data_IF_453043536977
#
_entry.id   IF_453043536977
#
_cell.length_a   1.000
_cell.length_b   1.000
_cell.length_c   1.000
_cell.angle_alpha   90.00
_cell.angle_beta   90.00
_cell.angle_gamma   90.00
#
_symmetry.space_group_name_H-M   'P 1'
#
loop_
_entity.id
_entity.type
_entity.pdbx_description
1 polymer ?
#
# COMPACT_ATOMS: atom_id res chain seq x y z
N UNK A 1 2.36 8.05 15.26
CA UNK A 1 1.04 7.76 15.09
C UNK A 1 0.53 8.23 14.02
N UNK A 2 -0.24 7.29 12.89
CA UNK A 2 -0.64 7.98 11.31
C UNK A 2 -2.23 8.09 11.87
N UNK A 3 -2.55 9.28 11.61
CA UNK A 3 -3.77 9.57 11.47
C UNK A 3 -4.36 8.57 10.13
N UNK A 4 -5.80 7.79 10.57
CA UNK A 4 -6.15 6.90 9.53
C UNK A 4 -8.01 7.44 9.63
N UNK A 5 -7.93 7.84 8.26
CA UNK A 5 -9.04 8.53 7.99
C UNK A 5 -10.52 8.02 8.32
N UNK A 6 -10.73 6.84 8.42
CA UNK A 6 -11.98 6.07 8.63
C UNK A 6 -12.36 5.64 9.57
N UNK A 7 -11.17 5.34 10.53
CA UNK A 7 -10.99 6.06 11.82
C UNK A 7 -11.37 7.21 12.57
N UNK A 8 -11.14 7.87 11.92
CA UNK A 8 -10.78 9.37 12.61
C UNK A 8 -9.96 9.75 13.43
N UNK A 9 -9.06 9.22 13.87
CA UNK A 9 -7.85 9.32 15.08
C UNK A 9 -6.45 8.81 14.68
N UNK A 10 -5.49 9.37 15.10
CA UNK A 10 -4.07 8.74 15.11
C UNK A 10 -4.42 7.42 15.70
N UNK A 11 -3.73 6.56 15.09
CA UNK A 11 -3.57 4.55 15.16
C UNK A 11 -1.41 5.37 15.46
N UNK A 12 -1.10 3.76 16.11
CA UNK A 12 0.27 3.53 15.77
C UNK A 12 -0.15 2.12 15.43
N UNK A 13 0.48 1.74 14.21
CA UNK A 13 0.05 0.80 13.18
C UNK A 13 1.70 -0.37 13.79
N UNK A 14 2.51 0.23 14.48
CA UNK A 14 3.68 -0.43 15.04
C UNK A 14 3.53 -1.43 16.30
N UNK A 15 2.20 -1.05 17.22
CA UNK A 15 2.04 -1.59 18.26
C UNK A 15 1.58 -2.80 18.35
N UNK A 16 0.98 -3.47 17.02
CA UNK A 16 0.26 -4.27 16.72
C UNK A 16 -1.05 -4.45 16.79
N UNK A 17 -1.76 -3.20 16.71
CA UNK A 17 -3.15 -3.27 16.45
C UNK A 17 -4.11 -4.07 15.65
N UNK A 18 -4.74 -5.10 16.08
CA UNK A 18 -5.53 -5.61 15.00
C UNK A 18 -6.71 -4.98 13.86
N UNK A 19 -6.58 -4.51 12.73
CA UNK A 19 -7.50 -4.58 11.68
C UNK A 19 -8.59 -4.92 11.64
N UNK A 20 -9.84 -4.58 12.15
CA UNK A 20 -11.43 -5.67 11.68
C UNK A 20 -11.83 -4.58 10.59
N UNK A 21 -11.94 -5.90 9.29
CA UNK A 21 -13.00 -5.32 8.31
C UNK A 21 -14.27 -5.93 8.93
N UNK A 22 -15.71 -5.52 9.06
CA UNK A 22 -16.90 -6.14 9.60
C UNK A 22 -17.49 -6.27 8.08
N UNK A 23 -18.51 -7.40 8.54
CA UNK A 23 -19.47 -7.66 7.21
C UNK A 23 -20.40 -8.16 7.49
N UNK A 24 -21.67 -7.05 7.13
CA UNK A 24 -22.80 -8.08 7.34
C UNK A 24 -23.32 -7.59 6.00
N UNK A 25 -24.54 -8.50 5.43
CA UNK A 25 -25.75 -8.67 4.42
C UNK A 25 -26.78 -9.66 4.89
N UNK A 26 -27.86 -8.86 4.01
CA UNK A 26 -29.29 -9.40 4.09
C UNK A 26 -29.57 -10.25 2.68
N UNK A 27 -30.40 -10.36 2.18
CA UNK A 27 -31.06 -11.09 1.13
C UNK A 27 -32.21 -11.52 1.27
N UNK A 28 -33.38 -11.13 0.38
CA UNK A 28 -34.59 -11.31 0.54
C UNK A 28 -34.52 -11.90 -0.99
N UNK A 29 -35.41 -13.52 -0.94
CA UNK A 29 -35.97 -14.14 -2.32
C UNK A 29 -37.79 -14.06 -1.96
N UNK A 30 -38.80 -13.26 -3.04
CA UNK A 30 -39.77 -13.33 -2.22
C UNK A 30 -40.49 -15.42 -3.24
N UNK A 31 -41.47 -15.18 -2.66
CA UNK A 31 -42.38 -16.74 -2.10
C UNK A 31 -42.87 -16.55 -4.20
N UNK A 32 -41.92 -18.16 -4.58
CA UNK A 32 -41.90 -18.40 -6.17
C UNK A 32 -41.98 -17.47 -6.89
N UNK A 33 -40.93 -16.68 -6.38
CA UNK A 33 -39.82 -15.89 -7.58
C UNK A 33 -38.10 -16.48 -7.83
N UNK A 34 -38.01 -15.92 -9.42
CA UNK A 34 -36.52 -16.76 -9.30
C UNK A 34 -35.77 -15.72 -9.21
N UNK A 35 -36.20 -14.20 -8.61
CA UNK A 35 -35.15 -13.79 -8.23
C UNK A 35 -34.89 -13.09 -7.15
N UNK A 36 -33.86 -12.94 -6.45
CA UNK A 36 -33.00 -12.27 -5.11
C UNK A 36 -32.41 -11.64 -5.47
N UNK A 37 -32.97 -10.83 -4.03
CA UNK A 37 -32.44 -8.94 -3.61
C UNK A 37 -31.38 -9.31 -2.68
N UNK A 38 -30.67 -8.63 -2.79
CA UNK A 38 -29.40 -8.62 -1.54
C UNK A 38 -28.97 -7.51 -1.71
N UNK A 39 -28.23 -7.23 -0.30
CA UNK A 39 -27.48 -5.78 -0.30
C UNK A 39 -26.60 -6.03 0.91
N UNK A 40 -25.13 -5.80 0.70
CA UNK A 40 -24.00 -6.09 1.61
C UNK A 40 -23.32 -4.71 1.98
N UNK A 41 -22.13 -4.90 3.32
CA UNK A 41 -21.18 -4.31 3.43
C UNK A 41 -20.28 -5.01 3.61
N UNK A 42 -19.19 -4.76 3.30
CA UNK A 42 -17.97 -5.70 3.45
C UNK A 42 -16.20 -4.73 2.72
N UNK A 43 -15.61 -5.11 4.15
CA UNK A 43 -14.37 -4.56 3.53
C UNK A 43 -13.15 -5.49 2.57
N UNK A 44 -13.07 -5.03 1.46
CA UNK A 44 -12.29 -5.96 0.32
C UNK A 44 -11.12 -5.56 0.35
N UNK A 45 -10.63 -4.72 0.89
CA UNK A 45 -9.36 -4.02 1.14
C UNK A 45 -9.24 -3.46 2.84
N UNK A 46 -8.26 -3.96 3.36
CA UNK A 46 -7.95 -3.20 4.58
C UNK A 46 -6.30 -3.97 5.05
N UNK A 47 -5.31 -3.01 5.29
CA UNK A 47 -3.97 -2.77 5.14
C UNK A 47 -3.26 -2.30 5.65
N UNK A 48 -2.81 -2.54 7.01
CA UNK A 48 -1.65 -1.17 7.46
C UNK A 48 -0.63 -2.08 7.67
N UNK A 49 0.65 -1.08 7.97
CA UNK A 49 2.04 -2.14 7.95
C UNK A 49 2.73 -0.71 8.52
N UNK A 50 3.29 -1.06 9.96
CA UNK A 50 3.82 0.41 10.95
C UNK A 50 5.46 -0.28 11.07
N UNK A 51 5.76 0.41 11.21
CA UNK A 51 7.68 0.31 12.18
C UNK A 51 7.76 1.22 13.28
N UNK A 52 8.75 0.78 14.17
CA UNK A 52 8.71 1.12 15.50
C UNK A 52 9.67 3.00 15.35
N UNK A 53 9.26 3.78 16.09
CA UNK A 53 10.14 5.01 15.85
C UNK A 53 11.81 4.60 16.10
N UNK A 54 11.99 5.27 14.84
CA UNK A 54 13.56 5.00 15.18
C UNK A 54 14.18 3.76 14.12
N UNK A 55 13.29 3.48 13.90
CA UNK A 55 13.61 1.86 13.09
C UNK A 55 14.43 2.64 11.96
N UNK A 56 15.50 1.85 11.16
CA UNK A 56 16.03 2.64 10.08
C UNK A 56 15.59 2.47 8.63
N UNK A 57 14.58 1.86 8.98
CA UNK A 57 13.69 0.96 7.72
C UNK A 57 12.44 2.76 7.23
N UNK A 58 12.23 3.59 8.38
CA UNK A 58 11.18 4.54 8.38
C UNK A 58 11.36 5.39 7.22
N UNK A 59 12.47 5.69 6.40
CA UNK A 59 12.11 6.49 5.40
C UNK A 59 12.02 5.62 4.12
N UNK A 60 11.28 4.25 4.30
CA UNK A 60 10.58 3.81 3.13
C UNK A 60 9.09 3.35 3.62
N UNK A 61 8.82 3.77 4.40
CA UNK A 61 7.43 3.70 5.23
C UNK A 61 7.41 3.47 6.64
N UNK A 62 7.02 4.40 7.54
CA UNK A 62 7.35 4.22 8.99
C UNK A 62 5.61 3.34 8.94
N UNK A 63 4.85 4.16 8.36
CA UNK A 63 3.22 3.57 8.70
C UNK A 63 3.04 3.78 7.31
N UNK A 64 1.90 2.84 6.74
CA UNK A 64 1.17 2.72 5.82
C UNK A 64 -0.11 2.03 6.28
N UNK A 65 -1.36 2.79 5.57
CA UNK A 65 -2.53 2.35 6.06
C UNK A 65 -3.25 2.36 4.46
N UNK A 66 -4.50 1.47 3.98
CA UNK A 66 -5.05 1.60 3.02
C UNK A 66 -6.48 0.91 2.91
N UNK A 67 -7.55 1.49 2.73
CA UNK A 67 -8.88 1.29 2.71
C UNK A 67 -9.59 1.04 2.33
N UNK A 68 -10.32 0.33 1.68
CA UNK A 68 -11.41 0.34 1.00
C UNK A 68 -12.82 -0.34 1.34
N UNK A 69 -14.09 -0.08 1.83
CA UNK A 69 -15.12 -0.05 2.51
C UNK A 69 -16.22 -0.13 1.41
N UNK A 70 -16.35 -1.14 1.26
CA UNK A 70 -17.72 -1.12 0.40
C UNK A 70 -19.21 -1.45 1.20
N UNK A 71 -19.45 0.00 1.27
CA UNK A 71 -20.54 0.47 2.42
C UNK A 71 -22.31 -0.19 1.86
N UNK A 72 -22.43 0.02 0.80
CA UNK A 72 -23.66 -0.38 -0.23
C UNK A 72 -23.70 -1.22 -0.67
N UNK A 73 -24.04 -2.29 -1.24
CA UNK A 73 -23.96 -3.30 -2.46
C UNK A 73 -25.70 -3.71 -2.88
N UNK A 74 -26.05 -3.02 -3.47
CA UNK A 74 -27.18 -3.40 -4.06
C UNK A 74 -26.94 -4.70 -5.25
N UNK A 75 -27.65 -5.73 -5.03
CA UNK A 75 -27.58 -6.67 -5.96
C UNK A 75 -28.99 -7.47 -6.51
N UNK A 76 -28.91 -8.13 -7.47
CA UNK A 76 -29.95 -9.21 -7.23
C UNK A 76 -28.94 -10.83 -8.32
N UNK A 77 -29.57 -11.40 -8.08
CA UNK A 77 -29.67 -12.86 -8.66
C UNK A 77 -31.08 -13.76 -9.48
N UNK A 78 -30.77 -14.19 -10.33
CA UNK A 78 -31.83 -14.88 -11.36
C UNK A 78 -31.48 -15.99 -11.30
N UNK A 79 -32.08 -16.92 -11.16
CA UNK A 79 -31.94 -18.04 -11.45
C UNK A 79 -32.92 -18.28 -13.06
N UNK A 80 -31.86 -18.55 -13.61
CA UNK A 80 -32.09 -18.95 -14.72
C UNK A 80 -33.04 -20.51 -14.90
N UNK A 81 -32.28 -21.27 -14.93
CA UNK A 81 -32.91 -22.57 -14.42
C UNK A 81 -32.40 -23.37 -13.24
N UNK A 82 -33.12 -24.76 -13.22
CA UNK A 82 -32.45 -25.44 -11.95
C UNK A 82 -31.16 -25.81 -11.23
N UNK A 83 -29.96 -25.38 -12.61
CA UNK A 83 -28.76 -25.77 -12.79
C UNK A 83 -27.83 -23.95 -12.38
N UNK A 84 -28.37 -23.04 -13.42
CA UNK A 84 -27.72 -22.05 -13.35
C UNK A 84 -28.53 -20.62 -13.02
N UNK A 85 -27.95 -19.71 -12.44
CA UNK A 85 -28.00 -18.52 -11.81
C UNK A 85 -26.87 -17.70 -12.01
N UNK A 86 -27.19 -16.03 -12.17
CA UNK A 86 -26.36 -15.05 -12.96
C UNK A 86 -26.70 -14.16 -11.71
N UNK A 87 -25.58 -13.21 -11.56
CA UNK A 87 -25.93 -12.31 -10.88
C UNK A 87 -25.22 -10.94 -11.11
N UNK A 88 -26.01 -10.14 -10.53
CA UNK A 88 -24.94 -8.59 -10.45
C UNK A 88 -25.29 -7.84 -9.36
N UNK A 89 -24.48 -6.85 -9.12
CA UNK A 89 -24.49 -6.10 -8.36
C UNK A 89 -23.73 -4.44 -8.25
N UNK A 90 -24.08 -3.50 -7.57
CA UNK A 90 -22.95 -2.68 -8.04
C UNK A 90 -22.82 -1.79 -6.42
N UNK A 91 -21.46 -1.69 -6.75
CA UNK A 91 -20.96 -1.12 -5.15
C UNK A 91 -20.68 0.00 -5.00
N UNK A 92 -20.88 0.36 -4.06
CA UNK A 92 -20.27 1.98 -3.41
C UNK A 92 -19.73 1.90 -2.31
N UNK A 93 -18.14 2.45 -2.67
CA UNK A 93 -17.27 2.04 -1.70
C UNK A 93 -16.56 3.80 -1.22
N UNK A 94 -15.99 3.56 -0.19
CA UNK A 94 -15.05 4.50 0.97
C UNK A 94 -13.65 3.79 0.72
N UNK A 95 -13.06 4.53 -0.20
CA UNK A 95 -11.50 4.53 -0.05
C UNK A 95 -10.55 6.02 0.56
N UNK A 96 -9.53 5.04 1.41
CA UNK A 96 -8.81 5.86 1.72
C UNK A 96 -6.94 5.46 2.13
N UNK A 97 -5.87 6.18 1.90
CA UNK A 97 -4.83 5.96 2.60
C UNK A 97 -4.07 6.89 3.00
N UNK A 98 -3.45 6.44 4.12
CA UNK A 98 -2.79 6.91 4.83
C UNK A 98 -0.96 6.58 4.97
N UNK A 99 -0.18 7.46 5.00
CA UNK A 99 1.34 7.55 5.04
C UNK A 99 1.95 8.07 6.00
N UNK A 100 2.81 7.40 6.49
CA UNK A 100 3.84 8.51 7.31
C UNK A 100 4.98 7.83 6.80
N UNK A 101 6.31 8.72 6.37
CA UNK A 101 7.52 8.29 6.18
C UNK A 101 8.77 9.74 6.79
N UNK A 102 10.14 8.95 7.12
CA UNK A 102 11.07 9.51 7.11
C UNK A 102 11.45 9.87 5.58
N UNK A 103 11.71 11.19 5.42
CA UNK A 103 12.57 12.13 4.32
C UNK A 103 14.61 12.22 4.93
N UNK A 104 15.00 11.73 3.91
CA UNK A 104 16.24 11.71 3.96
C UNK A 104 17.37 12.51 2.60
N UNK A 105 18.03 13.10 2.41
CA UNK A 105 18.92 13.20 1.68
C UNK A 105 19.36 12.19 0.41
N UNK A 106 18.66 12.28 -0.75
CA UNK A 106 19.67 11.54 -1.59
C UNK A 106 21.07 11.32 -2.27
N UNK A 107 21.10 10.14 -1.89
CA UNK A 107 22.79 10.16 -2.09
C UNK A 107 23.35 10.50 -3.37
N UNK A 108 23.34 10.82 -4.51
CA UNK A 108 23.06 11.74 -5.40
C UNK A 108 23.94 13.26 -4.62
N UNK A 109 22.90 13.83 -4.19
CA UNK A 109 23.28 14.76 -3.77
C UNK A 109 24.40 14.77 -2.40
N UNK A 110 24.21 13.64 -1.54
CA UNK A 110 25.42 13.39 -0.71
C UNK A 110 26.67 13.42 -1.35
N UNK A 111 27.18 12.81 -2.57
CA UNK A 111 27.97 12.73 -3.12
C UNK A 111 28.66 13.70 -3.82
N UNK A 112 27.45 14.73 -4.59
CA UNK A 112 27.81 16.12 -5.10
C UNK A 112 28.34 16.89 -4.12
N UNK A 113 28.02 17.02 -2.54
CA UNK A 113 28.25 18.05 -2.02
C UNK A 113 29.49 17.34 -1.20
N UNK A 114 29.73 15.85 -1.03
CA UNK A 114 31.35 15.41 -1.05
C UNK A 114 32.27 15.47 -2.01
N UNK A 115 31.62 15.93 -3.60
CA UNK A 115 32.82 16.39 -4.28
C UNK A 115 32.99 17.97 -4.30
N UNK A 116 31.93 18.42 -3.78
CA UNK A 116 32.45 19.88 -3.62
C UNK A 116 33.00 20.23 -2.13
N UNK A 117 32.92 19.68 -1.08
CA UNK A 117 33.64 19.52 0.13
C UNK A 117 35.26 19.77 -0.41
N UNK A 118 35.35 18.03 -1.23
CA UNK A 118 36.95 17.84 -1.36
C UNK A 118 37.59 18.24 -2.50
N UNK A 119 37.07 19.06 -3.62
CA UNK A 119 37.46 19.83 -5.11
C UNK A 119 37.57 21.44 -3.91
N UNK A 120 36.31 21.83 -3.57
CA UNK A 120 36.36 23.09 -3.06
C UNK A 120 36.39 23.65 -1.87
N UNK A 121 36.34 22.47 -0.87
CA UNK A 121 36.23 23.06 0.49
C UNK A 121 37.86 23.03 1.37
N UNK A 122 38.19 21.50 0.69
CA UNK A 122 39.59 20.83 1.36
C UNK A 122 40.85 21.96 0.95
N UNK A 123 41.26 22.31 0.16
CA UNK A 123 42.16 22.85 -0.27
C UNK A 123 42.28 24.39 0.33
N UNK A 124 41.18 24.73 0.87
CA UNK A 124 41.35 26.37 1.51
C UNK A 124 41.23 26.33 3.09
N UNK A 125 41.01 24.98 3.50
CA UNK A 125 40.75 24.77 5.33
C UNK A 125 42.08 25.30 5.95
N UNK A 126 43.35 24.94 5.10
CA UNK A 126 44.67 25.44 5.21
C UNK A 126 45.10 26.93 5.05
N UNK A 127 44.25 27.48 4.25
CA UNK A 127 44.63 28.97 4.00
C UNK A 127 43.48 29.83 5.06
N UNK A 128 44.28 30.62 5.65
CA UNK A 128 43.68 31.66 6.73
C UNK A 128 43.24 33.05 5.89
N UNK A 129 42.60 33.05 4.56
CA UNK A 129 42.68 33.47 3.67
C UNK A 129 40.85 34.34 3.66
N UNK A 130 40.25 35.70 4.63
CA UNK A 130 39.31 35.81 5.06
C UNK A 130 38.19 36.32 3.93
N UNK A 131 38.34 35.76 2.49
CA UNK A 131 37.59 36.25 1.48
C UNK A 131 37.43 35.28 0.77
N UNK A 132 38.36 34.28 1.06
CA UNK A 132 37.68 33.02 0.76
C UNK A 132 37.17 31.84 1.58
N UNK A 133 37.09 32.50 3.17
CA UNK A 133 35.96 32.26 3.93
C UNK A 133 34.75 32.76 3.72
N UNK A 134 34.60 33.90 3.61
CA UNK A 134 33.63 34.72 3.29
C UNK A 134 32.71 33.84 1.97
N UNK A 135 33.10 33.45 0.38
CA UNK A 135 32.44 33.68 -0.22
C UNK A 135 31.93 31.93 -0.42
N UNK A 136 32.77 31.00 0.55
CA UNK A 136 32.66 29.49 0.50
C UNK A 136 32.05 29.13 1.74
N UNK A 137 32.44 29.84 2.88
CA UNK A 137 31.84 29.22 4.26
C UNK A 137 30.52 28.66 4.39
N UNK A 138 29.54 29.43 3.30
CA UNK A 138 27.79 29.05 3.52
C UNK A 138 27.97 27.52 2.85
N UNK A 139 29.01 26.86 2.15
CA UNK A 139 29.00 26.21 1.17
C UNK A 139 29.40 24.45 2.28
N UNK A 140 30.44 24.96 2.47
CA UNK A 140 31.41 24.05 3.33
C UNK A 140 31.10 23.79 4.54
N UNK A 141 30.46 24.51 5.52
CA UNK A 141 29.24 24.47 7.02
C UNK A 141 28.33 23.89 6.74
N UNK A 142 27.62 23.88 5.86
CA UNK A 142 26.51 22.76 5.16
C UNK A 142 26.51 21.40 5.28
N UNK A 143 27.79 21.28 5.40
CA UNK A 143 28.14 19.33 5.13
C UNK A 143 27.48 18.86 6.64
N UNK A 144 27.67 19.30 7.82
CA UNK A 144 27.72 18.42 8.88
C UNK A 144 26.67 17.55 9.42
N UNK A 145 25.57 18.39 8.94
CA UNK A 145 24.17 17.44 8.88
C UNK A 145 23.50 16.63 7.61
N UNK A 146 24.91 16.58 6.34
CA UNK A 146 23.98 15.88 5.55
C UNK A 146 25.01 14.44 5.63
N UNK A 147 24.40 13.14 6.27
CA UNK A 147 24.63 12.12 6.19
C UNK A 147 23.26 11.44 5.63
N UNK A 148 23.16 9.87 4.62
CA UNK A 148 22.49 9.61 4.39
C UNK A 148 21.39 9.01 5.20
N UNK A 149 21.92 8.68 6.16
CA UNK A 149 21.32 8.16 7.75
C UNK A 149 20.70 9.28 8.51
N UNK A 150 20.74 10.67 7.71
CA UNK A 150 20.28 11.47 8.98
C UNK A 150 19.02 12.20 8.22
N UNK A 151 17.72 12.17 9.22
CA UNK A 151 16.43 12.94 8.83
C UNK A 151 16.33 14.21 8.15
N UNK A 152 15.66 14.39 7.06
CA UNK A 152 15.45 15.37 6.82
C UNK A 152 14.64 16.14 7.15
N UNK A 153 13.23 15.38 7.37
CA UNK A 153 11.97 15.62 7.87
C UNK A 153 10.96 14.35 7.99
N UNK A 154 10.25 14.37 7.97
CA UNK A 154 8.77 13.61 7.86
C UNK A 154 7.40 13.79 7.68
N UNK A 155 7.21 13.35 6.23
CA UNK A 155 5.85 13.41 5.36
C UNK A 155 4.57 12.29 6.07
N UNK A 156 3.81 13.26 6.33
CA UNK A 156 2.46 12.69 6.81
C UNK A 156 1.41 12.97 5.48
N UNK A 157 0.94 11.77 5.05
CA UNK A 157 -0.34 12.31 4.00
C UNK A 157 -1.63 11.42 4.28
N UNK A 158 -2.61 12.19 4.59
CA UNK A 158 -3.94 11.31 4.59
C UNK A 158 -4.65 11.84 3.31
N UNK A 159 -5.53 10.56 2.51
CA UNK A 159 -6.34 10.81 1.56
C UNK A 159 -7.09 10.15 1.49
N UNK A 160 -8.49 10.32 0.92
CA UNK A 160 -10.11 9.89 1.05
C UNK A 160 -10.69 10.22 -0.29
N UNK A 161 -11.98 9.16 -0.30
CA UNK A 161 -12.95 10.02 -0.92
C UNK A 161 -13.73 9.06 -0.89
N UNK A 162 -15.08 9.38 -0.28
CA UNK A 162 -16.09 8.90 -0.24
C UNK A 162 -17.23 7.61 -0.90
N UNK A 163 -16.91 8.14 -1.73
CA UNK A 163 -17.67 7.33 -3.15
C UNK A 163 -16.64 6.86 -4.38
N UNK A 164 -16.79 5.77 -4.36
CA UNK A 164 -16.38 5.15 -5.63
C UNK A 164 -17.01 3.86 -6.01
N UNK A 165 -17.98 3.92 -7.08
CA UNK A 165 -18.45 2.81 -7.88
C UNK A 165 -17.95 1.47 -8.35
N UNK A 166 -18.20 0.57 -8.45
CA UNK A 166 -17.92 -0.61 -9.00
C UNK A 166 -19.21 -1.58 -9.29
N UNK A 167 -18.98 -2.23 -10.22
CA UNK A 167 -20.39 -3.46 -10.10
C UNK A 167 -19.66 -4.70 -10.41
N UNK A 168 -20.27 -5.67 -10.13
CA UNK A 168 -19.71 -7.23 -10.09
C UNK A 168 -20.68 -7.88 -11.24
N UNK A 169 -20.38 -8.84 -11.67
CA UNK A 169 -20.83 -10.12 -12.35
C UNK A 169 -21.46 -11.48 -12.10
N UNK A 170 -21.73 -12.25 -11.76
CA UNK A 170 -21.27 -13.44 -11.27
C UNK A 170 -22.53 -14.44 -12.22
N UNK A 171 -21.78 -15.67 -12.30
CA UNK A 171 -22.37 -16.73 -12.66
C UNK A 171 -22.20 -18.33 -11.72
N UNK A 172 -23.14 -19.02 -11.36
CA UNK A 172 -23.35 -20.14 -10.76
C UNK A 172 -24.04 -21.06 -11.84
N UNK A 173 -22.95 -22.31 -11.82
CA UNK A 173 -23.48 -23.25 -12.55
C UNK A 173 -23.31 -24.10 -11.73
N UNK A 174 -24.47 -25.37 -11.81
CA UNK A 174 -24.61 -26.18 -10.75
C UNK A 174 -25.48 -27.79 -11.19
N UNK A 175 -24.38 -28.20 -12.77
CA UNK A 175 -25.39 -29.51 -13.10
C UNK A 175 -25.44 -30.81 -12.39
N UNK A 176 -24.99 -31.02 -11.26
CA UNK A 176 -25.04 -32.08 -10.35
C UNK A 176 -25.08 -31.25 -8.73
N UNK A 177 -25.82 -32.23 -7.87
CA UNK A 177 -25.43 -31.93 -6.60
C UNK A 177 -24.32 -31.94 -6.33
N UNK A 178 -23.27 -32.77 -6.36
CA UNK A 178 -21.58 -32.90 -6.48
C UNK A 178 -21.00 -32.04 -7.22
N UNK A 179 -21.61 -31.15 -8.14
CA UNK A 179 -20.33 -30.60 -9.09
C UNK A 179 -21.22 -29.08 -8.80
N UNK A 180 -20.07 -27.51 -8.83
CA UNK A 180 -20.79 -26.54 -9.59
C UNK A 180 -19.30 -25.89 -9.57
N UNK A 181 -20.03 -24.78 -10.41
CA UNK A 181 -18.92 -23.92 -11.04
C UNK A 181 -19.13 -22.76 -10.82
N UNK A 182 -18.34 -21.67 -10.07
CA UNK A 182 -18.82 -20.10 -10.21
C UNK A 182 -17.64 -19.51 -10.78
N UNK A 183 -17.84 -18.00 -11.16
CA UNK A 183 -17.21 -17.16 -11.59
C UNK A 183 -17.66 -15.74 -11.01
N UNK A 184 -16.98 -14.77 -11.11
CA UNK A 184 -17.36 -13.41 -10.56
C UNK A 184 -16.45 -12.56 -10.93
N UNK A 185 -16.58 -11.63 -11.50
CA UNK A 185 -15.85 -10.51 -12.46
C UNK A 185 -15.81 -8.98 -11.89
N UNK A 186 -15.84 -8.39 -10.98
CA UNK A 186 -15.26 -6.92 -10.11
C UNK A 186 -14.69 -6.21 -11.17
N UNK A 187 -15.50 -5.52 -11.90
CA UNK A 187 -15.12 -4.14 -12.76
C UNK A 187 -13.94 -3.08 -11.49
N UNK A 188 -13.25 -2.61 -12.48
CA UNK A 188 -12.05 -1.24 -12.04
C UNK A 188 -12.88 -0.42 -11.42
N UNK A 189 -12.24 0.44 -10.06
CA UNK A 189 -13.21 1.69 -10.02
C UNK A 189 -12.13 2.64 -9.90
N UNK A 190 -12.29 3.68 -10.66
CA UNK A 190 -11.56 5.35 -10.89
C UNK A 190 -11.45 6.22 -9.54
N UNK A 191 -10.90 6.82 -9.19
CA UNK A 191 -10.67 7.55 -7.81
C UNK A 191 -10.50 8.36 -8.09
N UNK A 192 -10.67 10.44 -7.58
CA UNK A 192 -9.78 11.19 -7.21
C UNK A 192 -9.64 11.25 -5.71
N UNK A 193 -8.48 10.51 -4.89
CA UNK A 193 -8.07 10.43 -3.70
C UNK A 193 -7.62 11.99 -3.29
N UNK A 194 -8.39 13.01 -2.26
CA UNK A 194 -8.20 14.11 -2.08
C UNK A 194 -7.95 14.23 -0.52
N UNK A 195 -6.95 15.20 0.04
CA UNK A 195 -6.88 15.13 1.36
C UNK A 195 -5.88 16.14 1.92
N UNK A 196 -5.48 15.69 3.24
CA UNK A 196 -3.83 16.68 3.30
C UNK A 196 -2.50 15.62 3.85
N UNK A 197 -1.78 17.06 3.30
CA UNK A 197 0.34 16.62 3.55
C UNK A 197 0.34 17.39 4.96
N UNK A 198 1.52 17.47 5.79
CA UNK A 198 2.18 17.42 6.41
C UNK A 198 3.58 17.18 6.22
N UNK A 199 4.42 18.29 6.11
CA UNK A 199 5.84 17.86 6.13
C UNK A 199 6.43 18.81 7.58
N UNK A 200 7.10 17.65 8.13
CA UNK A 200 8.13 18.57 9.45
C UNK A 200 9.06 18.31 8.90
N UNK A 201 10.03 19.61 8.54
CA UNK A 201 11.41 19.56 8.27
C UNK A 201 12.48 19.45 9.57
N UNK A 202 13.00 18.87 9.52
CA UNK A 202 14.60 18.88 10.43
C UNK A 202 15.62 19.86 10.60
N UNK A 203 15.90 20.09 11.10
CA UNK A 203 16.84 21.33 11.27
C UNK A 203 18.45 21.07 10.33
N UNK A 204 18.83 19.61 9.69
CA UNK A 204 19.36 19.49 8.97
C UNK A 204 19.15 20.85 7.49
N UNK A 205 18.04 20.78 6.35
CA UNK A 205 17.57 21.35 5.56
C UNK A 205 17.44 22.97 5.92
N UNK A 206 17.33 22.73 7.01
CA UNK A 206 17.18 24.38 7.24
C UNK A 206 18.43 25.31 7.90
N UNK A 207 19.62 24.10 7.75
CA UNK A 207 20.20 24.67 8.51
C UNK A 207 21.56 24.92 6.85
N UNK A 208 21.21 24.05 6.32
CA UNK A 208 21.83 24.16 4.50
C UNK A 208 21.10 25.38 3.92
N UNK A 209 20.15 25.52 3.86
CA UNK A 209 19.76 26.34 3.52
C UNK A 209 20.06 27.65 3.79
N UNK A 210 20.30 28.34 5.13
CA UNK A 210 20.74 29.11 5.87
C UNK A 210 22.68 29.60 5.09
N UNK A 211 23.23 28.13 5.72
CA UNK A 211 23.97 28.24 4.99
C UNK A 211 24.20 28.89 3.49
N UNK A 212 23.66 28.44 2.90
CA UNK A 212 23.71 29.25 1.20
C UNK A 212 23.39 30.49 1.55
N UNK A 213 22.41 30.83 2.19
CA UNK A 213 22.07 32.22 1.81
C UNK A 213 23.21 33.12 2.65
N UNK A 214 24.53 32.36 3.50
CA UNK A 214 24.84 33.65 4.34
C UNK A 214 25.97 34.11 3.52
N UNK A 215 26.30 33.61 2.49
CA UNK A 215 27.57 33.91 1.44
C UNK A 215 26.42 34.57 0.13
N UNK A 216 27.53 35.69 -0.85
CA UNK A 216 26.93 36.04 -1.89
C UNK A 216 26.67 34.66 -2.94
N UNK A 217 28.18 34.20 -2.85
CA UNK A 217 27.83 32.84 -3.74
C UNK A 217 27.18 31.56 -3.45
N UNK A 218 26.84 31.70 -2.38
CA UNK A 218 25.66 30.61 -1.88
C UNK A 218 24.50 31.32 -2.52
N UNK A 219 24.00 32.62 -2.39
CA UNK A 219 22.42 33.23 -2.31
C UNK A 219 22.86 32.44 -4.36
N UNK A 220 23.26 32.96 -5.27
CA UNK A 220 23.66 32.91 -6.57
C UNK A 220 23.44 30.92 -6.72
N UNK A 221 23.91 30.29 -6.11
CA UNK A 221 23.47 29.38 -6.29
C UNK A 221 22.16 28.64 -6.05
N UNK A 222 21.69 29.20 -4.53
CA UNK A 222 20.04 28.82 -4.33
C UNK A 222 19.86 29.06 -5.16
N UNK A 223 19.38 30.64 -5.66
CA UNK A 223 18.92 31.25 -7.00
C UNK A 223 18.97 30.39 -8.27
N UNK A 224 19.97 29.82 -8.54
CA UNK A 224 20.10 28.93 -9.84
C UNK A 224 19.64 27.32 -9.74
N UNK A 225 19.37 26.82 -8.19
CA UNK A 225 18.84 26.05 -7.90
C UNK A 225 17.23 26.16 -7.05
N UNK A 226 16.76 27.54 -7.44
CA UNK A 226 15.49 27.80 -7.22
C UNK A 226 15.18 27.28 -5.90
N UNK A 227 16.31 27.52 -5.04
CA UNK A 227 15.81 26.98 -3.45
C UNK A 227 15.26 28.26 -2.99
N UNK A 228 14.31 28.27 -1.71
CA UNK A 228 13.83 29.14 -1.07
C UNK A 228 14.99 30.08 -0.23
N UNK A 229 14.70 31.07 0.38
CA UNK A 229 15.43 31.95 1.17
C UNK A 229 15.47 31.40 2.54
N UNK A 230 14.63 30.14 2.92
CA UNK A 230 14.61 29.73 4.48
C UNK A 230 13.42 28.56 4.06
N UNK A 231 13.56 27.66 5.23
CA UNK A 231 12.81 26.01 5.38
C UNK A 231 12.13 26.50 6.58
N UNK A 232 10.62 26.29 6.47
CA UNK A 232 10.02 26.31 7.49
C UNK A 232 10.12 24.99 8.15
N UNK A 233 9.15 25.18 9.44
CA UNK A 233 9.85 24.07 10.77
C UNK A 233 8.86 23.02 10.04
N UNK A 234 7.34 23.04 9.94
CA UNK A 234 6.17 22.52 9.12
C UNK A 234 5.70 23.36 7.82
N UNK A 235 5.58 22.56 6.55
CA UNK A 235 4.99 22.43 5.28
C UNK A 235 3.91 21.71 5.61
N UNK A 236 2.70 22.55 4.95
CA UNK A 236 1.59 21.83 5.05
C UNK A 236 0.79 22.10 3.78
N UNK A 237 -0.48 21.36 3.62
CA UNK A 237 -1.59 21.88 2.82
C UNK A 237 -1.86 21.00 2.10
N UNK A 238 -2.92 21.28 0.71
CA UNK A 238 -3.61 19.69 0.38
C UNK A 238 -3.00 19.07 -0.65
N UNK A 239 -3.23 17.69 -0.56
CA UNK A 239 -2.35 16.74 -1.46
C UNK A 239 -3.89 15.97 -2.23
N UNK A 240 -3.61 15.41 -3.62
CA UNK A 240 -4.25 14.68 -4.76
C UNK A 240 -3.66 13.54 -5.14
N UNK A 241 -4.34 12.19 -5.12
CA UNK A 241 -4.01 11.34 -5.92
C UNK A 241 -4.57 11.14 -6.92
N UNK A 242 -4.46 10.78 -8.30
CA UNK A 242 -5.50 9.42 -8.77
C UNK A 242 -4.65 7.83 -8.83
N UNK A 243 -5.79 6.87 -8.54
CA UNK A 243 -5.77 5.99 -8.15
C UNK A 243 -7.13 5.03 -9.11
N UNK A 244 -7.14 3.82 -9.46
CA UNK A 244 -7.51 3.26 -9.88
C UNK A 244 -7.57 1.40 -9.17
N UNK A 245 -8.92 1.21 -8.48
CA UNK A 245 -8.80 -0.31 -7.49
C UNK A 245 -9.19 -1.28 -8.92
N UNK A 246 -8.26 -2.06 -8.70
CA UNK A 246 -7.73 -2.67 -10.05
C UNK A 246 -8.96 -3.72 -10.39
N UNK A 247 -9.54 -4.12 -11.43
CA UNK A 247 -10.43 -5.14 -11.88
C UNK A 247 -9.74 -7.22 -10.93
N UNK A 248 -10.94 -7.11 -11.03
CA UNK A 248 -10.51 -8.65 -10.69
C UNK A 248 -11.72 -9.65 -10.98
N UNK A 249 -10.96 -10.82 -11.55
CA UNK A 249 -11.73 -12.04 -12.13
C UNK A 249 -11.07 -13.20 -11.12
N UNK A 250 -12.45 -13.94 -10.56
CA UNK A 250 -12.19 -15.34 -10.01
C UNK A 250 -12.69 -16.46 -10.58
N UNK A 251 -12.82 -18.05 -10.51
CA UNK A 251 -13.16 -18.60 -11.25
C UNK A 251 -12.83 -19.69 -10.04
N UNK A 252 -14.38 -20.68 -9.71
CA UNK A 252 -13.76 -21.83 -8.54
C UNK A 252 -14.86 -23.06 -9.47
N UNK A 253 -14.21 -24.10 -9.17
CA UNK A 253 -15.10 -25.30 -8.97
C UNK A 253 -15.35 -25.98 -8.02
N UNK A 254 -15.90 -26.80 -7.29
CA UNK A 254 -16.63 -27.56 -5.85
C UNK A 254 -16.92 -28.96 -6.40
N UNK A 255 -16.61 -29.93 -5.90
CA UNK A 255 -16.43 -31.37 -6.02
C UNK A 255 -16.66 -32.52 -5.14
N UNK A 256 -17.82 -33.13 -4.96
CA UNK A 256 -17.66 -34.10 -4.06
C UNK A 256 -17.09 -35.44 -4.41
N UNK A 257 -15.80 -35.40 -3.71
CA UNK A 257 -15.26 -36.22 -4.26
C UNK A 257 -15.47 -38.15 -3.47
N UNK A 258 -16.06 -37.74 -2.00
CA UNK A 258 -16.63 -38.45 -0.67
C UNK A 258 -17.98 -38.06 -0.67
N UNK A 259 -18.97 -38.68 -0.09
CA UNK A 259 -20.40 -38.24 0.61
C UNK A 259 -20.31 -36.85 1.59
N UNK A 260 -19.00 -37.26 2.15
CA UNK A 260 -18.91 -36.06 3.49
C UNK A 260 -17.76 -35.46 2.78
N UNK A 261 -16.87 -35.87 2.24
CA UNK A 261 -15.83 -34.51 1.38
C UNK A 261 -16.07 -34.07 0.10
N UNK A 262 -15.54 -32.73 0.42
CA UNK A 262 -15.77 -31.58 -1.15
C UNK A 262 -14.37 -30.99 -1.04
N UNK A 263 -14.30 -30.89 -2.72
CA UNK A 263 -13.09 -30.62 -2.82
C UNK A 263 -13.44 -29.18 -3.86
N UNK A 264 -12.44 -28.31 -3.69
CA UNK A 264 -12.43 -26.92 -3.73
C UNK A 264 -11.51 -26.50 -4.30
N UNK A 265 -11.44 -26.41 -5.85
CA UNK A 265 -10.38 -25.20 -6.57
C UNK A 265 -10.96 -23.96 -7.09
N UNK A 266 -10.09 -23.09 -6.91
CA UNK A 266 -9.89 -21.69 -7.53
C UNK A 266 -8.96 -21.29 -8.02
N UNK A 267 -9.24 -20.43 -9.11
CA UNK A 267 -8.41 -19.49 -9.91
C UNK A 267 -8.88 -17.68 -9.64
N UNK A 268 -7.48 -17.07 -9.85
CA UNK A 268 -8.16 -15.69 -9.17
C UNK A 268 -7.02 -14.92 -10.35
N UNK A 269 -7.21 -13.67 -10.95
CA UNK A 269 -6.73 -12.61 -11.83
C UNK A 269 -6.47 -11.23 -10.98
N UNK A 270 -6.14 -10.36 -10.72
CA UNK A 270 -6.40 -8.93 -10.46
C UNK A 270 -5.20 -8.08 -11.18
N UNK A 271 -5.84 -7.01 -11.68
CA UNK A 271 -5.20 -6.22 -12.83
C UNK A 271 -4.58 -4.83 -12.11
N UNK A 272 -3.63 -5.88 -10.70
CA UNK A 272 -2.74 -4.67 -10.46
C UNK A 272 -1.66 -4.40 -11.11
N UNK A 273 -1.23 -4.03 -12.76
CA UNK A 273 -0.95 -3.43 -14.24
C UNK A 273 -1.34 -1.61 -13.75
N UNK A 274 -3.16 -1.42 -13.38
CA UNK A 274 -3.35 -0.30 -13.04
C UNK A 274 -2.72 0.29 -11.73
N UNK A 275 -1.79 -0.23 -11.11
CA UNK A 275 -0.69 0.56 -10.02
C UNK A 275 0.92 0.52 -10.64
N UNK A 276 0.62 1.14 -12.12
CA UNK A 276 1.72 1.18 -12.92
C UNK A 276 2.89 2.35 -11.79
N UNK A 277 2.48 3.73 -11.75
CA UNK A 277 3.00 4.38 -10.96
C UNK A 277 1.52 5.28 -9.66
N UNK A 278 2.05 5.64 -8.52
CA UNK A 278 1.14 6.87 -6.99
C UNK A 278 1.55 8.03 -7.63
N UNK A 279 0.92 9.29 -8.59
CA UNK A 279 1.49 10.48 -8.43
C UNK A 279 0.94 11.00 -7.46
N UNK A 280 1.76 11.83 -6.18
CA UNK A 280 0.64 13.10 -5.59
C UNK A 280 1.14 14.02 -5.88
N UNK A 281 0.24 15.21 -6.20
CA UNK A 281 -0.49 16.58 -6.59
C UNK A 281 -0.72 17.30 -5.47
N UNK A 282 0.78 18.44 -5.08
CA UNK A 282 0.42 19.16 -3.40
C UNK A 282 -0.59 20.28 -4.89
N UNK A 283 -1.08 20.91 -3.53
CA UNK A 283 -1.56 22.11 -4.05
C UNK A 283 -0.33 23.78 -4.02
N UNK A 284 0.22 23.51 -3.34
CA UNK A 284 1.47 24.78 -3.39
C UNK A 284 3.09 23.60 -3.87
N UNK A 285 3.79 24.18 -4.31
CA UNK A 285 5.39 24.03 -4.15
C UNK A 285 5.81 23.65 -2.78
N UNK A 286 6.63 22.47 -3.19
CA UNK A 286 7.22 21.52 -1.58
C UNK A 286 8.80 22.32 -1.90
N UNK A 287 9.38 22.59 -0.72
CA UNK A 287 10.82 23.02 -0.79
C UNK A 287 11.93 21.72 -1.20
N UNK A 288 11.43 20.57 -0.04
CA UNK A 288 11.92 19.84 -0.78
C UNK A 288 12.06 19.26 -2.38
N UNK A 289 11.06 19.08 -2.27
CA UNK A 289 10.53 18.66 -4.27
C UNK A 289 11.62 19.66 -5.17
N UNK A 290 11.59 20.88 -4.60
CA UNK A 290 12.22 21.62 -5.37
C UNK A 290 14.23 21.42 -5.85
N UNK A 291 14.34 20.76 -4.65
CA UNK A 291 15.38 20.02 -4.95
C UNK A 291 15.79 18.87 -5.36
N UNK A 292 14.69 18.15 -4.92
CA UNK A 292 14.21 16.63 -5.83
C UNK A 292 14.31 16.27 -7.37
N UNK A 293 13.28 17.42 -7.56
CA UNK A 293 13.65 17.46 -9.35
C UNK A 293 15.21 17.71 -10.01
N UNK A 294 15.65 18.44 -9.54
CA UNK A 294 17.04 18.68 -9.95
C UNK A 294 17.44 16.88 -10.28
N UNK A 295 17.29 16.25 -9.18
CA UNK A 295 18.25 14.40 -9.35
C UNK A 295 16.95 13.45 -10.28
N UNK A 296 15.77 14.08 -10.45
CA UNK A 296 14.74 13.10 -11.12
C UNK A 296 13.38 13.54 -12.04
N UNK A 297 13.55 13.16 -13.36
CA UNK A 297 12.10 12.95 -13.73
C UNK A 297 10.88 12.85 -13.30
N UNK A 298 10.75 12.47 -12.11
CA UNK A 298 9.51 11.94 -11.67
C UNK A 298 9.03 12.55 -10.53
N UNK A 299 9.91 14.17 -10.65
CA UNK A 299 9.14 15.39 -9.18
C UNK A 299 9.20 16.53 -10.13
N UNK A 300 8.42 16.82 -9.42
CA UNK A 300 8.33 18.95 -9.66
C UNK A 300 8.15 19.19 -8.86
N UNK A 301 8.31 21.03 -8.83
CA UNK A 301 7.91 21.64 -7.48
C UNK A 301 6.77 20.94 -6.81
N UNK A 302 5.62 20.63 -7.18
CA UNK A 302 4.79 20.41 -6.65
C UNK A 302 4.21 18.72 -6.74
N UNK A 303 4.85 18.11 -7.07
CA UNK A 303 4.45 16.62 -7.67
C UNK A 303 5.73 15.74 -7.38
N UNK A 304 5.12 14.37 -6.62
CA UNK A 304 6.20 12.96 -6.73
C UNK A 304 5.02 12.26 -6.83
N UNK A 305 5.87 11.20 -8.33
CA UNK A 305 5.41 9.85 -8.87
C UNK A 305 6.48 8.72 -8.42
N UNK A 306 5.49 7.80 -8.10
CA UNK A 306 6.34 6.52 -7.41
C UNK A 306 6.06 5.86 -8.25
N UNK A 307 7.08 5.07 -9.02
CA UNK A 307 7.21 4.01 -10.51
C UNK A 307 6.85 2.61 -9.93
N UNK A 308 5.79 2.24 -9.59
CA UNK A 308 5.53 0.89 -9.13
C UNK A 308 5.60 -0.35 -10.19
N UNK A 309 5.22 -0.20 -11.33
CA UNK A 309 5.24 -0.86 -12.26
C UNK A 309 4.50 -2.93 -11.95
N UNK A 310 3.80 -2.47 -11.18
CA UNK A 310 3.07 -3.65 -11.07
C UNK A 310 2.62 -4.70 -12.16
N UNK A 311 2.70 -5.48 -11.59
CA UNK A 311 1.89 -6.81 -12.35
C UNK A 311 1.20 -7.57 -12.08
N UNK A 312 0.17 -8.25 -13.08
CA UNK A 312 -0.90 -9.19 -12.67
C UNK A 312 -1.09 -10.69 -13.00
N UNK A 313 -0.42 -11.49 -11.75
CA UNK A 313 -0.48 -12.55 -12.14
C UNK A 313 -1.37 -13.40 -11.20
N UNK A 314 -1.74 -14.43 -12.04
CA UNK A 314 -2.67 -15.51 -11.29
C UNK A 314 -2.59 -15.65 -10.16
N UNK A 315 -3.48 -15.84 -9.53
CA UNK A 315 -3.33 -17.01 -8.48
C UNK A 315 -4.26 -18.19 -8.45
N UNK A 316 -4.14 -19.41 -7.43
CA UNK A 316 -4.78 -20.26 -7.41
C UNK A 316 -4.71 -20.66 -5.94
N UNK A 317 -6.09 -21.63 -5.68
CA UNK A 317 -6.17 -21.90 -4.37
C UNK A 317 -6.67 -23.72 -4.48
N UNK A 318 -6.51 -23.89 -3.04
CA UNK A 318 -6.74 -25.56 -2.84
C UNK A 318 -7.84 -25.68 -1.69
N UNK A 319 -8.77 -26.07 -1.63
CA UNK A 319 -9.69 -25.98 -0.39
C UNK A 319 -10.22 -27.62 -0.03
N UNK A 320 -10.35 -27.96 0.92
CA UNK A 320 -11.19 -29.20 1.15
C UNK A 320 -12.05 -28.68 2.49
N UNK A 321 -13.58 -29.45 2.52
CA UNK A 321 -14.38 -29.47 3.36
C UNK A 321 -14.91 -30.96 3.44
N UNK A 322 -14.80 -31.41 4.97
CA UNK A 322 -14.97 -32.08 5.35
C UNK A 322 -16.35 -32.53 6.26
N UNK A 323 -17.05 -33.30 6.34
CA UNK A 323 -18.68 -33.06 6.74
C UNK A 323 -18.39 -34.20 8.28
N UNK A 324 -17.60 -33.76 9.19
CA UNK A 324 -17.76 -34.75 10.23
C UNK A 324 -19.36 -35.72 11.15
N UNK A 325 -19.80 -34.10 10.84
CA UNK A 325 -21.62 -34.79 11.61
C UNK A 325 -22.31 -33.54 10.13
N UNK A 326 -23.52 -34.19 10.22
CA UNK A 326 -24.51 -33.47 9.68
C UNK A 326 -24.54 -31.85 10.32
N UNK A 327 -24.33 -31.58 11.41
CA UNK A 327 -23.83 -29.96 12.00
C UNK A 327 -22.30 -29.67 12.16
N UNK A 328 -21.53 -30.71 12.09
CA UNK A 328 -20.25 -29.92 11.92
C UNK A 328 -19.59 -30.05 11.03
N UNK A 329 -18.98 -29.06 10.44
CA UNK A 329 -17.77 -29.13 8.94
C UNK A 329 -16.44 -28.28 8.98
N UNK A 330 -15.53 -29.33 8.90
CA UNK A 330 -14.01 -28.89 9.24
C UNK A 330 -13.44 -28.61 7.59
N UNK A 331 -12.91 -27.32 7.75
CA UNK A 331 -12.10 -27.03 6.08
C UNK A 331 -10.59 -26.62 6.57
N UNK A 332 -10.27 -26.97 5.56
CA UNK A 332 -8.56 -26.91 5.51
C UNK A 332 -8.48 -26.12 3.67
N UNK A 333 -7.30 -25.58 4.11
CA UNK A 333 -6.90 -24.59 2.55
C UNK A 333 -5.84 -24.27 2.35
N UNK A 334 -4.96 -24.20 0.80
CA UNK A 334 -4.06 -23.35 0.93
C UNK A 334 -3.79 -22.49 -0.29
N UNK A 335 -3.46 -21.53 -0.47
CA UNK A 335 -3.67 -20.56 -1.60
C UNK A 335 -1.39 -19.91 -1.74
N UNK A 336 -1.23 -20.29 -2.87
CA UNK A 336 0.17 -19.55 -3.20
C UNK A 336 -0.09 -18.36 -4.05
N UNK A 337 0.13 -17.29 -4.01
CA UNK A 337 0.01 -15.74 -4.50
C UNK A 337 1.84 -15.69 -4.73
N UNK A 338 1.89 -15.16 -5.70
CA UNK A 338 2.72 -14.80 -6.44
C UNK A 338 2.99 -13.21 -6.37
N UNK A 339 3.84 -12.47 -6.53
CA UNK A 339 3.80 -11.17 -5.83
C UNK A 339 3.28 -10.17 -7.37
N UNK A 340 2.47 -9.46 -7.19
CA UNK A 340 2.71 -8.20 -8.07
C UNK A 340 3.28 -6.92 -8.78
N UNK A 341 4.56 -7.12 -7.27
CA UNK A 341 5.49 -6.46 -7.05
C UNK A 341 6.56 -7.17 -7.81
N UNK A 342 6.92 -5.81 -9.12
CA UNK A 342 8.42 -6.77 -9.66
C UNK A 342 9.66 -6.71 -8.64
N UNK A 343 10.67 -7.23 -8.94
CA UNK A 343 11.86 -7.52 -8.35
C UNK A 343 12.77 -6.32 -8.25
N UNK A 344 12.51 -5.50 -9.12
CA UNK A 344 13.05 -4.25 -8.82
C UNK A 344 12.55 -3.07 -8.66
N UNK A 345 11.45 -3.35 -8.15
CA UNK A 345 10.38 -2.56 -7.10
C UNK A 345 10.24 -3.27 -5.64
N UNK A 346 10.74 -4.12 -5.47
CA UNK A 346 10.89 -4.38 -3.83
C UNK A 346 10.79 -3.79 -3.23
N UNK A 347 10.24 -3.48 -2.00
CA UNK A 347 10.75 -2.35 -0.75
C UNK A 347 10.31 -2.77 0.38
N UNK A 348 10.24 -2.07 1.43
CA UNK A 348 10.30 -2.36 3.19
C UNK A 348 8.90 -2.08 3.59
N UNK A 349 7.83 -1.03 2.51
CA UNK A 349 6.92 -0.01 3.19
C UNK A 349 5.78 -0.89 2.87
N UNK A 350 5.91 -2.11 1.54
CA UNK A 350 4.67 -2.98 1.69
C UNK A 350 5.64 -4.54 1.43
N UNK A 351 6.17 -4.71 2.61
CA UNK A 351 6.85 -5.83 2.70
C UNK A 351 6.35 -7.46 2.45
N UNK A 352 5.81 -7.44 1.42
CA UNK A 352 4.75 -8.79 1.51
C UNK A 352 5.03 -8.76 -0.12
N UNK A 353 6.11 -10.15 -0.83
CA UNK A 353 6.50 -10.51 -2.15
C UNK A 353 5.44 -11.79 -2.18
N UNK A 354 6.28 -13.01 -2.68
CA UNK A 354 5.45 -14.58 -2.89
C UNK A 354 5.66 -15.03 -1.37
N UNK A 355 3.73 -15.14 -1.35
CA UNK A 355 3.44 -15.54 -0.28
C UNK A 355 2.33 -16.47 -0.02
N UNK A 356 2.39 -17.56 0.81
CA UNK A 356 1.84 -19.11 0.92
C UNK A 356 0.50 -18.22 2.03
N UNK A 357 -0.35 -18.83 1.61
CA UNK A 357 -1.72 -18.51 2.83
C UNK A 357 -2.49 -19.57 2.86
N UNK A 358 -2.39 -20.22 4.24
CA UNK A 358 -2.88 -21.58 4.86
C UNK A 358 -4.52 -21.09 5.79
N UNK A 359 -5.40 -21.64 5.46
CA UNK A 359 -6.53 -21.55 6.13
C UNK A 359 -6.64 -22.61 6.74
N UNK A 360 -7.61 -22.63 8.19
CA UNK A 360 -8.34 -23.68 8.42
C UNK A 360 -9.87 -23.05 9.30
N UNK A 361 -10.55 -23.92 9.06
CA UNK A 361 -11.86 -23.36 9.71
C UNK A 361 -12.96 -24.44 9.78
N UNK A 362 -13.84 -24.27 10.93
CA UNK A 362 -15.12 -25.09 11.73
C UNK A 362 -16.14 -24.48 11.56
N UNK A 363 -17.02 -25.13 10.98
CA UNK A 363 -18.20 -24.21 10.70
C UNK A 363 -19.38 -25.76 11.64
N UNK A 364 -20.26 -24.72 12.49
CA UNK A 364 -21.34 -25.84 13.15
C UNK A 364 -22.44 -25.18 12.84
N UNK A 365 -23.70 -25.95 12.44
CA UNK A 365 -24.98 -25.82 12.02
C UNK A 365 -25.51 -26.07 13.53
N UNK A 366 -26.31 -25.28 13.79
CA UNK A 366 -27.40 -24.89 15.62
C UNK A 366 -28.65 -25.90 15.01
N UNK A 367 -29.46 -25.30 14.30
CA UNK A 367 -30.46 -25.74 13.38
C UNK A 367 -30.50 -25.79 12.02
N UNK A 368 -31.78 -25.95 11.17
CA UNK A 368 -31.97 -25.72 10.31
C UNK A 368 -31.47 -24.00 9.17
N UNK A 369 -31.92 -23.07 10.16
CA UNK A 369 -31.49 -22.11 9.78
C UNK A 369 -30.72 -21.17 10.34
N UNK A 370 -29.60 -21.82 11.22
CA UNK A 370 -28.35 -20.74 11.92
C UNK A 370 -27.43 -21.76 11.76
N UNK A 371 -26.15 -21.10 11.33
CA UNK A 371 -24.97 -21.12 11.26
C UNK A 371 -23.97 -20.47 11.74
N UNK A 372 -22.86 -20.97 12.43
CA UNK A 372 -21.77 -20.33 13.06
C UNK A 372 -20.43 -20.94 12.23
N UNK A 373 -20.00 -19.96 11.79
CA UNK A 373 -18.60 -20.32 11.02
C UNK A 373 -16.94 -19.50 11.95
N UNK A 374 -16.61 -20.62 12.50
CA UNK A 374 -14.57 -19.74 12.50
C UNK A 374 -13.87 -20.17 11.26
N UNK A 375 -12.95 -19.55 11.54
CA UNK A 375 -11.68 -19.42 10.47
C UNK A 375 -10.27 -18.86 11.19
N UNK A 376 -9.53 -19.16 10.67
CA UNK A 376 -7.80 -18.70 11.02
C UNK A 376 -7.13 -19.09 9.76
N UNK A 377 -6.67 -17.88 9.42
CA UNK A 377 -5.70 -17.99 8.39
C UNK A 377 -4.45 -17.35 8.32
N UNK A 378 -3.23 -17.86 8.21
CA UNK A 378 -1.65 -17.85 8.12
C UNK A 378 -0.92 -17.10 6.67
N UNK A 379 -1.45 -16.23 6.81
CA UNK A 379 0.19 -15.56 5.41
C UNK A 379 1.46 -15.42 6.33
N UNK A 380 2.22 -15.72 5.33
CA UNK A 380 4.00 -16.12 5.19
C UNK A 380 3.67 -16.09 4.10
N UNK A 381 5.26 -14.24 4.15
CA UNK A 381 5.91 -13.93 2.40
C UNK A 381 7.27 -13.97 3.23
N UNK A 382 8.02 -14.41 2.61
CA UNK A 382 9.70 -14.29 3.22
C UNK A 382 10.54 -13.41 1.63
N UNK A 383 11.18 -12.64 1.94
CA UNK A 383 11.99 -11.89 0.79
C UNK A 383 13.40 -11.74 1.08
N UNK A 384 14.41 -11.88 -0.12
CA UNK A 384 15.57 -11.33 0.05
C UNK A 384 15.23 -10.66 -1.25
N UNK A 385 15.93 -9.29 -1.16
CA UNK A 385 16.24 -8.53 -2.36
C UNK A 385 17.88 -8.02 -1.92
N UNK A 386 18.77 -8.81 -3.15
CA UNK A 386 19.77 -8.58 -3.34
C UNK A 386 20.57 -6.96 -3.50
N UNK A 387 21.74 -6.98 -2.85
CA UNK A 387 22.56 -5.51 -3.26
C UNK A 387 21.74 -5.15 -4.62
N UNK A 388 21.96 -3.87 -4.83
CA UNK A 388 21.96 -3.28 -5.79
C UNK A 388 20.39 -2.94 -6.91
N UNK A 389 19.86 -4.09 -6.52
CA UNK A 389 18.64 -4.80 -7.63
C UNK A 389 17.37 -3.98 -7.37
N UNK A 390 16.89 -3.38 -6.13
CA UNK A 390 15.78 -2.26 -6.36
C UNK A 390 15.98 -1.29 -5.90
N UNK A 391 14.74 -0.64 -6.90
CA UNK A 391 14.93 0.51 -7.02
C UNK A 391 14.05 1.63 -5.98
N UNK A 392 13.57 0.95 -5.22
CA UNK A 392 12.91 1.55 -4.22
C UNK A 392 13.20 0.76 -2.71
N UNK A 393 14.89 0.15 -2.79
CA UNK A 393 14.76 0.04 -1.51
C UNK A 393 16.66 -0.35 -1.62
N UNK A 394 17.16 -0.60 -2.30
CA UNK A 394 19.04 -1.05 -2.13
C UNK A 394 19.33 -0.53 -3.73
N UNK A 395 18.78 -0.18 -4.46
CA UNK A 395 19.46 0.69 -6.08
C UNK A 395 20.95 1.11 -5.42
N UNK A 396 21.83 0.98 -6.37
CA UNK A 396 22.72 1.21 -5.89
C UNK A 396 23.37 2.55 -7.66
N UNK A 397 24.24 3.39 -6.96
CA UNK A 397 23.67 4.74 -8.17
C UNK A 397 22.53 5.91 -8.12
N UNK A 398 22.47 6.81 -8.92
CA UNK A 398 21.62 8.09 -9.02
C UNK A 398 20.36 8.16 -9.51
N UNK A 399 20.12 7.24 -9.35
CA UNK A 399 17.83 7.02 -10.07
C UNK A 399 17.42 7.03 -9.21
N UNK A 400 17.46 7.25 -7.20
CA UNK A 400 16.56 7.02 -6.62
C UNK A 400 16.56 8.35 -5.84
N UNK A 401 14.95 9.01 -6.15
CA UNK A 401 14.69 10.21 -5.49
C UNK A 401 14.68 9.82 -3.56
N UNK A 402 13.94 8.85 -3.78
CA UNK A 402 13.99 8.09 -2.40
C UNK A 402 14.99 7.42 -1.29
N UNK A 403 15.95 8.24 -1.30
CA UNK A 403 17.08 7.86 -0.49
C UNK A 403 17.21 6.58 0.16
N UNK A 404 18.37 6.28 -0.08
CA UNK A 404 17.82 4.55 0.05
C UNK A 404 19.70 4.46 1.20
N UNK A 405 20.20 4.41 2.29
CA UNK A 405 20.61 4.10 3.34
C UNK A 405 20.87 3.13 3.41
N UNK A 406 20.17 1.94 2.29
CA UNK A 406 20.71 0.60 2.19
C UNK A 406 21.10 0.21 1.04
N UNK A 407 21.61 1.16 0.40
CA UNK A 407 22.34 0.96 -1.30
C UNK A 407 23.31 0.22 -0.75
N UNK A 408 23.65 -0.88 -1.87
CA UNK A 408 24.40 -1.17 -1.98
C UNK A 408 24.76 -2.71 -0.95
N UNK A 409 23.19 -2.83 0.13
CA UNK A 409 23.30 -3.85 0.90
C UNK A 409 22.16 -4.68 0.43
N UNK A 410 22.10 -6.28 1.22
CA UNK A 410 20.83 -7.29 1.09
C UNK A 410 19.79 -6.76 2.18
N UNK A 411 18.74 -6.54 1.34
CA UNK A 411 17.68 -6.57 2.65
C UNK A 411 16.79 -7.79 2.66
N UNK A 412 16.43 -8.21 3.87
CA UNK A 412 15.51 -9.28 4.17
C UNK A 412 14.50 -8.86 4.68
N UNK A 413 13.36 -9.65 4.20
CA UNK A 413 12.22 -9.45 4.71
C UNK A 413 11.69 -10.52 5.15
N UNK A 414 10.19 -10.56 6.50
CA UNK A 414 9.93 -12.03 6.73
C UNK A 414 8.41 -11.47 7.18
N UNK A 415 7.63 -11.98 6.83
CA UNK A 415 6.51 -11.31 7.12
C UNK A 415 5.35 -11.99 7.32
N UNK A 416 4.59 -12.18 8.55
CA UNK A 416 3.91 -12.72 8.69
C UNK A 416 2.16 -12.42 9.67
N UNK A 417 1.06 -12.59 9.04
CA UNK A 417 0.13 -12.26 9.26
C UNK A 417 -0.96 -13.43 10.10
N UNK A 418 -1.41 -13.21 10.47
CA UNK A 418 -3.25 -14.40 11.27
C UNK A 418 -3.95 -13.11 10.87
N UNK A 419 -5.21 -13.87 10.10
CA UNK A 419 -6.53 -13.47 10.07
C UNK A 419 -7.41 -14.81 11.02
N UNK A 420 -8.21 -13.96 11.91
CA UNK A 420 -9.09 -14.36 12.37
C UNK A 420 -10.65 -14.16 12.00
N UNK A 421 -11.11 -15.02 11.21
CA UNK A 421 -12.76 -15.05 11.00
C UNK A 421 -14.03 -15.23 11.93
N UNK A 422 -14.93 -14.72 11.99
CA UNK A 422 -16.28 -15.05 12.67
C UNK A 422 -17.50 -14.88 11.88
N UNK A 423 -18.18 -15.52 11.16
CA UNK A 423 -19.50 -15.13 10.61
C UNK A 423 -20.72 -16.34 11.32
N UNK A 424 -21.49 -15.15 11.42
CA UNK A 424 -23.55 -15.85 12.15
C UNK A 424 -24.14 -15.49 11.14
N UNK A 425 -25.00 -16.59 10.49
CA UNK A 425 -25.99 -16.64 9.51
C UNK A 425 -27.17 -17.32 9.66
N UNK A 426 -28.31 -16.44 9.82
CA UNK A 426 -29.78 -16.89 10.14
C UNK A 426 -30.80 -16.28 9.25
N UNK A 427 -31.81 -17.47 9.12
CA UNK A 427 -32.76 -17.39 7.88
C UNK A 427 -33.95 -17.20 9.00
N UNK A 428 -35.06 -16.38 8.59
CA UNK A 428 -36.51 -16.14 9.18
C UNK A 428 -37.31 -15.97 8.10
#
# INVERSE_FOLDING_TARGET
SLYVPILKKMVDLGAGYPLVAPTAGIAYKPPGSKVTYATAMYAPLVAGFGAENGNPGNYMGQQVAVERITYLSPSFGYQVNDHLSIGASVGMSYNAIALKTDLRFPNEMIGVLRMVDDVVCAPFKDNNDMITDLLLLGICNAKEGMNPFNKMGALQVSLEQSLSPSYNLGLLWEPTDDFGFGMVYQSAAKMRLKGKYMIDNAKAPQELVRGLNSSATGQILAAILGLPGYVPDIESGLVAMDLEYPAHFQAGIKYKILPDLQLNLDVGWTDYSAWNKFKFEFDRQITLLKVAKLLSNDVTDNSLALPLKFTSPWSWGIGLEYSATDRLKLRAGYEPRASSIPNDKRNTMVPINNAQLFGLGVGYRFDADTDLDLSVGFLRSRDNIPACTSTLSNKCGVDNILLNPYSGLDVKTNTKVTVLGLSYRTKW
#
